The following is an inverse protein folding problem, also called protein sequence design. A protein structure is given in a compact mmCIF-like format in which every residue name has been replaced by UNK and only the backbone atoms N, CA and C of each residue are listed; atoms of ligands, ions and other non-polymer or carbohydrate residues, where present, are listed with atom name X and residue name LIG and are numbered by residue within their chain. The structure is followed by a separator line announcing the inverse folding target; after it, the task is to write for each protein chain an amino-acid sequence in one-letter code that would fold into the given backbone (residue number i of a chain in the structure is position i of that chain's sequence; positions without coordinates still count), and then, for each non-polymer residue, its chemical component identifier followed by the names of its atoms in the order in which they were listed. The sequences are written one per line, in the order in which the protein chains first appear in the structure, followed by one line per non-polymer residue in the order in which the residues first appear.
data_IF_348804547981
#
_entry.id   IF_348804547981
#
_cell.length_a   1.000
_cell.length_b   1.000
_cell.length_c   1.000
_cell.angle_alpha   90.00
_cell.angle_beta   90.00
_cell.angle_gamma   90.00
#
_symmetry.space_group_name_H-M   'P 1'
#
loop_
_entity.id
_entity.type
_entity.pdbx_description
1 polymer ?
#
# COMPACT_ATOMS: atom_id res chain seq x y z
N UNK A 1 54.82 -18.84 77.04
CA UNK A 1 54.53 -18.24 76.00
C UNK A 1 54.55 -19.64 74.87
N UNK A 2 53.62 -19.85 75.13
CA UNK A 2 52.78 -21.32 73.64
C UNK A 2 51.26 -21.31 73.28
N UNK A 3 50.83 -20.19 73.33
CA UNK A 3 49.21 -19.97 73.07
C UNK A 3 49.12 -18.97 71.39
N UNK A 4 50.27 -18.95 70.47
CA UNK A 4 49.89 -18.13 69.01
C UNK A 4 50.14 -19.29 68.21
N UNK A 5 50.14 -20.66 68.28
CA UNK A 5 50.14 -22.19 66.93
C UNK A 5 48.65 -22.07 66.98
N UNK A 6 48.03 -22.39 67.64
CA UNK A 6 46.65 -23.06 66.88
C UNK A 6 45.58 -22.25 66.21
N UNK A 7 45.78 -21.01 66.54
CA UNK A 7 44.78 -20.08 65.70
C UNK A 7 45.76 -20.42 64.12
N UNK A 8 46.64 -20.13 63.96
CA UNK A 8 47.41 -20.62 62.72
C UNK A 8 46.44 -21.81 62.04
N UNK A 9 46.53 -22.97 62.68
CA UNK A 9 46.26 -24.26 62.17
C UNK A 9 44.77 -24.49 61.75
N UNK A 10 43.74 -23.50 62.26
CA UNK A 10 42.27 -23.34 61.95
C UNK A 10 42.28 -22.40 61.09
N UNK A 11 42.78 -21.25 61.03
CA UNK A 11 43.02 -20.42 59.81
C UNK A 11 42.83 -20.57 58.76
N UNK A 12 44.20 -21.34 58.67
CA UNK A 12 44.79 -21.87 57.04
C UNK A 12 43.51 -22.45 56.22
N UNK A 13 42.84 -23.97 56.84
CA UNK A 13 41.57 -24.38 56.25
C UNK A 13 40.54 -23.66 55.58
N UNK A 14 40.21 -22.38 56.91
CA UNK A 14 39.12 -21.43 56.56
C UNK A 14 39.27 -20.31 55.27
N UNK A 15 40.70 -20.03 55.03
CA UNK A 15 41.33 -19.17 54.08
C UNK A 15 41.42 -19.93 52.77
N UNK A 16 41.34 -21.05 53.03
CA UNK A 16 41.52 -22.18 51.62
C UNK A 16 40.67 -22.35 51.43
N UNK A 17 39.06 -22.54 52.14
CA UNK A 17 37.96 -22.40 51.64
C UNK A 17 37.31 -21.14 51.12
N UNK A 18 37.53 -20.24 51.48
CA UNK A 18 37.07 -19.30 51.34
C UNK A 18 37.90 -18.55 50.20
N UNK A 19 39.07 -18.73 50.05
CA UNK A 19 39.55 -19.18 48.40
C UNK A 19 39.03 -19.69 47.30
N UNK A 20 38.58 -20.70 47.71
CA UNK A 20 37.87 -21.32 46.90
C UNK A 20 36.51 -20.94 46.45
N UNK A 21 35.60 -20.55 47.24
CA UNK A 21 34.48 -20.29 47.39
C UNK A 21 34.47 -18.40 46.45
N UNK A 22 35.87 -17.94 46.99
CA UNK A 22 35.34 -16.60 46.11
C UNK A 22 36.27 -17.01 44.32
N UNK A 23 37.33 -18.01 44.20
CA UNK A 23 37.27 -18.46 42.86
C UNK A 23 36.21 -19.23 42.05
N UNK A 24 35.19 -19.88 42.71
CA UNK A 24 34.24 -20.44 42.30
C UNK A 24 32.95 -19.43 42.34
N UNK A 25 33.34 -18.46 43.10
CA UNK A 25 32.08 -17.15 42.68
C UNK A 25 32.70 -16.20 41.21
N UNK A 26 33.67 -15.90 40.95
CA UNK A 26 34.30 -15.45 40.02
C UNK A 26 34.50 -16.03 38.88
N UNK A 27 34.57 -17.27 38.81
CA UNK A 27 34.06 -17.96 37.75
C UNK A 27 32.84 -17.99 37.13
N UNK A 28 32.04 -18.36 38.23
CA UNK A 28 30.17 -17.89 38.06
C UNK A 28 30.53 -16.88 37.60
N UNK A 29 30.85 -15.99 37.58
CA UNK A 29 30.58 -14.02 37.50
C UNK A 29 30.89 -13.73 35.83
N UNK A 30 32.24 -14.76 35.70
CA UNK A 30 32.96 -14.50 34.26
C UNK A 30 31.45 -15.54 33.26
N UNK A 31 31.12 -16.60 33.45
CA UNK A 31 30.45 -17.08 32.78
C UNK A 31 28.95 -16.28 32.74
N UNK A 32 28.66 -15.80 33.73
CA UNK A 32 26.60 -14.77 34.01
C UNK A 32 27.28 -13.69 32.65
N UNK A 33 28.65 -13.18 32.92
CA UNK A 33 28.84 -11.93 32.29
C UNK A 33 29.17 -12.74 30.40
N UNK A 34 29.57 -13.47 30.19
CA UNK A 34 29.62 -13.61 29.00
C UNK A 34 28.53 -13.96 28.16
N UNK A 35 27.51 -14.62 28.63
CA UNK A 35 26.44 -15.10 28.39
C UNK A 35 25.66 -14.16 28.49
N UNK A 36 25.43 -12.55 29.11
CA UNK A 36 24.83 -11.90 29.44
C UNK A 36 25.34 -10.66 28.18
N UNK A 37 26.63 -11.05 27.78
CA UNK A 37 26.67 -10.24 26.60
C UNK A 37 26.88 -10.53 25.32
N UNK A 38 26.27 -12.30 25.43
CA UNK A 38 26.40 -12.74 23.89
C UNK A 38 24.61 -12.68 23.89
N UNK A 39 23.86 -12.64 24.80
CA UNK A 39 22.73 -12.09 25.01
C UNK A 39 21.98 -10.90 24.25
N UNK A 40 22.84 -9.87 24.32
CA UNK A 40 22.73 -8.68 24.12
C UNK A 40 23.20 -8.71 22.78
N UNK A 41 24.03 -8.99 22.41
CA UNK A 41 24.66 -9.27 20.89
C UNK A 41 23.21 -9.68 20.14
N UNK A 42 22.58 -11.07 20.82
CA UNK A 42 21.54 -11.53 20.01
C UNK A 42 20.73 -10.63 19.67
N UNK A 43 20.37 -9.64 20.72
CA UNK A 43 18.90 -8.98 21.18
C UNK A 43 18.66 -7.80 20.15
N UNK A 44 20.24 -7.12 20.09
CA UNK A 44 20.81 -6.28 18.82
C UNK A 44 20.33 -6.84 17.34
N UNK A 45 21.29 -8.36 16.97
CA UNK A 45 20.80 -8.48 16.18
C UNK A 45 19.07 -8.82 15.51
N UNK A 46 18.59 -8.88 16.71
CA UNK A 46 17.17 -9.44 16.44
C UNK A 46 16.30 -8.24 16.37
N UNK A 47 16.66 -6.88 16.83
CA UNK A 47 16.27 -5.78 16.61
C UNK A 47 16.80 -5.57 15.22
N UNK A 48 17.68 -5.19 15.13
CA UNK A 48 18.49 -5.15 13.35
C UNK A 48 17.64 -5.77 12.46
N UNK A 49 17.19 -7.22 12.62
CA UNK A 49 16.72 -8.08 11.51
C UNK A 49 14.83 -7.20 11.51
N UNK A 50 14.03 -7.36 12.49
CA UNK A 50 13.44 -5.93 12.95
C UNK A 50 12.89 -4.81 12.06
N UNK A 51 14.18 -4.24 12.18
CA UNK A 51 13.84 -2.95 11.78
C UNK A 51 13.90 -3.09 10.16
N UNK A 52 14.59 -4.28 9.87
CA UNK A 52 14.89 -4.28 8.28
C UNK A 52 13.20 -4.65 7.64
N UNK A 53 13.41 -5.85 8.25
CA UNK A 53 11.62 -5.99 7.79
C UNK A 53 10.58 -5.13 7.55
N UNK A 54 10.57 -4.32 8.59
CA UNK A 54 9.75 -3.00 9.28
C UNK A 54 9.82 -2.34 8.10
N UNK A 55 10.92 -1.50 7.38
CA UNK A 55 11.25 -0.98 6.52
C UNK A 55 10.72 -1.35 4.74
N UNK A 56 11.15 -2.39 5.66
CA UNK A 56 10.33 -3.46 3.97
C UNK A 56 8.62 -3.15 3.64
N UNK A 57 8.12 -3.63 4.68
CA UNK A 57 6.75 -3.67 4.57
C UNK A 57 6.27 -1.92 4.53
N UNK A 58 6.83 -1.07 4.86
CA UNK A 58 6.68 0.50 5.19
C UNK A 58 7.23 0.91 3.48
N UNK A 59 7.79 0.17 2.83
CA UNK A 59 8.28 0.55 1.65
C UNK A 59 7.52 0.12 0.41
N UNK A 60 6.89 -1.35 0.69
CA UNK A 60 6.04 -1.89 0.10
C UNK A 60 5.02 -1.16 0.40
N UNK A 61 3.93 -0.91 1.37
CA UNK A 61 2.95 0.19 1.52
C UNK A 61 3.21 1.40 0.53
N UNK A 62 4.02 1.97 0.96
CA UNK A 62 4.47 3.82 0.13
C UNK A 62 4.14 3.40 -1.82
N UNK A 63 4.88 2.07 -2.00
CA UNK A 63 4.84 1.87 -3.31
C UNK A 63 3.21 1.56 -3.88
N UNK A 64 2.74 0.53 -3.02
CA UNK A 64 1.44 0.30 -3.18
C UNK A 64 0.54 1.57 -3.41
N UNK A 65 0.48 2.42 -2.15
CA UNK A 65 -0.23 3.25 -2.23
C UNK A 65 0.22 4.75 -3.48
N UNK A 66 1.31 4.73 -4.17
CA UNK A 66 1.72 5.29 -5.44
C UNK A 66 1.24 4.49 -6.50
N UNK A 67 1.10 3.26 -6.48
CA UNK A 67 0.53 2.72 -7.78
C UNK A 67 -1.11 2.99 -8.08
N UNK A 68 -1.56 2.91 -6.79
CA UNK A 68 -2.91 3.84 -6.60
C UNK A 68 -3.40 5.12 -7.12
N UNK A 69 -2.52 5.70 -6.35
CA UNK A 69 -2.74 7.37 -6.93
C UNK A 69 -2.51 7.29 -8.05
N UNK A 70 -1.12 6.72 -8.87
CA UNK A 70 -1.01 6.56 -10.58
C UNK A 70 -2.57 6.34 -11.10
N UNK A 71 -3.03 5.32 -10.96
CA UNK A 71 -4.45 4.80 -11.10
C UNK A 71 -5.29 6.01 -11.01
N UNK A 72 -5.61 6.33 -9.92
CA UNK A 72 -6.98 7.65 -9.86
C UNK A 72 -6.29 8.74 -10.52
N UNK A 73 -5.11 8.59 -11.15
CA UNK A 73 -4.63 9.88 -12.18
C UNK A 73 -5.40 9.73 -13.19
N UNK A 74 -5.73 8.68 -13.59
CA UNK A 74 -5.50 7.93 -15.10
C UNK A 74 -7.64 8.47 -14.62
N UNK A 75 -7.63 8.19 -13.87
CA UNK A 75 -9.19 8.42 -13.72
C UNK A 75 -9.94 9.60 -14.27
N UNK A 76 -9.06 10.44 -13.27
CA UNK A 76 -9.03 12.22 -13.51
C UNK A 76 -8.82 12.55 -14.71
N UNK A 77 -8.20 11.94 -15.53
CA UNK A 77 -7.54 12.79 -16.85
C UNK A 77 -8.41 12.39 -17.44
N UNK A 78 -9.49 10.52 -17.61
CA UNK A 78 -10.31 9.99 -18.06
C UNK A 78 -11.65 11.23 -18.42
N UNK A 79 -11.93 11.50 -17.27
CA UNK A 79 -12.72 12.68 -16.59
C UNK A 79 -12.67 14.16 -17.16
N UNK A 80 -11.49 14.93 -17.23
CA UNK A 80 -11.28 16.05 -17.42
C UNK A 80 -10.96 15.96 -19.15
N UNK A 81 -10.89 15.15 -19.99
CA UNK A 81 -10.73 14.38 -21.05
C UNK A 81 -12.58 14.36 -21.91
N UNK A 82 -13.60 13.66 -20.99
CA UNK A 82 -14.68 13.63 -21.03
C UNK A 82 -15.30 14.90 -20.97
N UNK A 83 -15.14 15.72 -20.17
CA UNK A 83 -15.68 17.31 -19.91
C UNK A 83 -15.21 17.89 -21.26
N UNK A 84 -13.99 18.16 -21.18
CA UNK A 84 -13.32 18.68 -22.48
C UNK A 84 -14.44 18.49 -23.70
N UNK A 85 -14.60 17.25 -23.96
CA UNK A 85 -15.59 16.84 -25.12
C UNK A 85 -16.72 17.05 -25.19
N UNK A 86 -17.27 17.28 -23.67
CA UNK A 86 -18.58 17.79 -23.60
C UNK A 86 -18.75 19.30 -23.75
N UNK A 87 -17.94 20.14 -23.35
CA UNK A 87 -17.50 21.44 -23.62
C UNK A 87 -17.45 21.77 -25.14
N UNK A 88 -16.22 21.28 -26.03
CA UNK A 88 -16.09 21.46 -27.10
C UNK A 88 -17.18 21.09 -28.13
N UNK A 89 -18.41 20.25 -27.68
CA UNK A 89 -19.71 20.02 -28.06
C UNK A 89 -20.90 21.13 -28.23
N UNK A 90 -20.58 21.87 -26.71
CA UNK A 90 -21.39 23.01 -26.39
C UNK A 90 -21.48 24.14 -27.17
N UNK A 91 -20.18 24.15 -27.39
CA UNK A 91 -19.63 26.02 -28.75
C UNK A 91 -19.84 25.38 -29.67
N UNK A 92 -19.39 24.19 -30.47
CA UNK A 92 -19.95 23.57 -31.84
C UNK A 92 -21.37 24.09 -32.33
N UNK A 93 -21.90 23.15 -31.00
CA UNK A 93 -23.40 23.66 -31.46
C UNK A 93 -24.16 24.90 -30.45
N UNK A 94 -24.00 25.71 -30.22
CA UNK A 94 -24.48 26.76 -29.56
C UNK A 94 -24.73 27.77 -30.59
N UNK A 95 -24.66 27.44 -31.95
CA UNK A 95 -25.37 28.07 -32.44
C UNK A 95 -26.32 27.97 -32.72
N UNK A 96 -27.12 26.90 -32.66
CA UNK A 96 -28.40 26.22 -33.02
C UNK A 96 -29.04 26.63 -31.67
N UNK A 97 -28.37 26.75 -30.84
CA UNK A 97 -29.13 26.61 -29.02
C UNK A 97 -29.25 28.03 -28.92
N UNK A 98 -28.20 28.90 -29.43
CA UNK A 98 -28.16 30.49 -28.90
C UNK A 98 -29.49 31.52 -29.62
N UNK A 99 -30.04 30.83 -30.95
CA UNK A 99 -31.27 31.32 -31.44
C UNK A 99 -32.30 31.26 -30.04
N UNK A 100 -32.55 30.25 -29.53
CA UNK A 100 -33.73 30.62 -28.50
C UNK A 100 -33.59 31.32 -27.03
N UNK A 101 -32.19 31.14 -26.62
CA UNK A 101 -31.72 31.74 -25.53
C UNK A 101 -30.75 32.67 -25.88
N UNK A 102 -31.40 34.14 -26.08
CA UNK A 102 -30.46 35.61 -26.12
C UNK A 102 -29.26 35.46 -25.39
N UNK A 103 -29.68 35.28 -24.00
CA UNK A 103 -28.44 35.96 -22.97
C UNK A 103 -27.37 34.65 -23.47
N UNK A 104 -27.01 33.32 -23.77
CA UNK A 104 -26.51 32.36 -23.55
C UNK A 104 -25.12 32.63 -24.69
N UNK A 105 -25.64 33.88 -25.80
CA UNK A 105 -24.41 34.09 -26.30
C UNK A 105 -22.93 34.44 -26.15
N UNK A 106 -23.08 35.55 -25.00
CA UNK A 106 -22.23 36.30 -24.28
C UNK A 106 -21.32 34.67 -23.32
N UNK A 107 -21.72 34.37 -22.67
CA UNK A 107 -21.05 33.25 -21.98
C UNK A 107 -20.42 32.25 -22.67
N UNK A 108 -21.04 31.31 -23.69
CA UNK A 108 -20.53 30.65 -24.86
C UNK A 108 -19.16 31.57 -25.73
N UNK A 109 -19.09 32.50 -25.83
CA UNK A 109 -17.99 33.60 -27.03
C UNK A 109 -16.97 33.07 -25.61
N UNK A 110 -16.99 33.39 -24.64
CA UNK A 110 -16.26 33.05 -23.72
C UNK A 110 -15.67 31.75 -22.96
N UNK A 111 -16.41 30.84 -23.52
CA UNK A 111 -16.27 29.49 -23.45
C UNK A 111 -15.43 28.88 -25.06
N UNK A 112 -16.23 29.21 -26.19
CA UNK A 112 -15.15 28.90 -26.99
C UNK A 112 -13.77 29.42 -27.22
N UNK A 113 -13.23 30.29 -26.56
CA UNK A 113 -12.09 30.97 -26.67
C UNK A 113 -11.18 29.93 -25.74
N UNK A 114 -11.70 29.57 -24.11
CA UNK A 114 -11.39 29.17 -23.38
C UNK A 114 -10.97 27.54 -23.99
N UNK A 115 -12.08 26.95 -24.60
CA UNK A 115 -12.12 25.62 -25.06
C UNK A 115 -10.83 25.37 -26.44
N UNK A 116 -10.78 26.41 -27.00
CA UNK A 116 -9.69 26.56 -28.23
C UNK A 116 -8.47 26.38 -27.94
N UNK A 117 -7.84 27.71 -26.92
CA UNK A 117 -6.62 27.36 -26.46
C UNK A 117 -6.45 26.00 -25.69
N UNK A 118 -7.18 25.17 -25.32
CA UNK A 118 -6.98 24.19 -24.05
C UNK A 118 -6.91 22.67 -25.12
N UNK A 119 -7.03 22.97 -26.04
CA UNK A 119 -7.03 21.49 -26.86
C UNK A 119 -5.87 20.62 -27.17
N UNK A 120 -5.09 21.83 -27.59
CA UNK A 120 -3.52 21.32 -27.79
C UNK A 120 -2.96 21.26 -26.18
N UNK A 121 -2.69 21.92 -25.54
CA UNK A 121 -2.19 20.92 -24.60
C UNK A 121 -2.97 19.77 -23.52
N UNK A 122 -4.13 19.99 -23.96
CA UNK A 122 -4.84 18.90 -23.00
C UNK A 122 -4.81 17.48 -23.87
N UNK A 123 -4.24 16.90 -25.30
CA UNK A 123 -4.30 16.18 -26.04
C UNK A 123 -2.94 15.92 -25.64
N UNK A 124 -1.88 16.70 -25.63
CA UNK A 124 -0.20 16.48 -25.37
C UNK A 124 -0.29 16.01 -23.29
N UNK A 125 -0.68 16.59 -22.48
CA UNK A 125 -0.73 16.14 -21.53
C UNK A 125 -1.13 14.94 -21.21
N UNK A 126 -2.69 14.42 -22.27
CA UNK A 126 -3.22 12.70 -21.97
C UNK A 126 -1.93 12.03 -22.18
N UNK A 127 -1.52 12.67 -23.57
CA UNK A 127 0.01 11.35 -23.79
C UNK A 127 0.62 11.58 -23.26
N UNK A 128 1.43 12.53 -22.65
CA UNK A 128 2.72 12.37 -21.82
C UNK A 128 2.70 11.55 -20.30
N UNK A 129 0.95 11.95 -19.81
CA UNK A 129 0.97 11.15 -18.83
C UNK A 129 0.80 9.33 -19.09
N UNK A 130 0.01 9.13 -20.16
CA UNK A 130 -0.43 7.84 -20.40
C UNK A 130 1.33 7.36 -20.66
N UNK A 131 2.45 7.61 -21.50
CA UNK A 131 3.74 7.87 -21.36
C UNK A 131 4.32 7.26 -20.26
N UNK A 132 4.02 8.11 -19.16
CA UNK A 132 4.52 8.49 -17.80
C UNK A 132 4.63 7.39 -17.14
N UNK A 133 3.08 6.92 -17.13
CA UNK A 133 2.05 6.19 -16.27
C UNK A 133 2.61 4.39 -16.61
N UNK A 134 2.70 3.90 -17.84
CA UNK A 134 4.01 3.45 -18.46
C UNK A 134 4.93 3.28 -17.48
N UNK A 135 6.42 3.89 -17.25
CA UNK A 135 7.15 4.29 -17.25
C UNK A 135 7.41 3.75 -15.43
N UNK A 136 6.37 5.19 -14.79
CA UNK A 136 6.44 4.60 -13.25
C UNK A 136 5.97 3.60 -13.07
N UNK A 137 4.93 2.76 -13.91
CA UNK A 137 4.39 1.49 -12.87
C UNK A 137 5.32 -0.11 -13.48
N UNK A 138 6.25 0.74 -14.45
CA UNK A 138 7.36 -0.51 -14.43
C UNK A 138 8.39 -0.29 -13.52
N UNK A 139 9.07 1.19 -13.56
CA UNK A 139 9.67 1.50 -12.19
C UNK A 139 9.47 0.68 -11.06
N UNK A 140 8.09 0.85 -10.47
CA UNK A 140 7.39 0.78 -9.12
C UNK A 140 7.64 -0.69 -9.07
N UNK A 141 7.19 -1.41 -9.59
CA UNK A 141 7.12 -3.00 -9.80
C UNK A 141 8.31 -3.46 -9.68
N UNK A 142 9.08 -3.12 -10.75
CA UNK A 142 10.83 -3.50 -11.32
C UNK A 142 11.53 -3.05 -9.16
N UNK A 143 11.46 -2.03 -8.96
CA UNK A 143 11.59 -1.20 -7.59
C UNK A 143 10.79 -2.32 -5.87
N UNK A 144 9.30 -3.01 -6.60
CA UNK A 144 9.19 -3.63 -5.54
C UNK A 144 9.77 -5.07 -5.47
N UNK A 145 10.06 -5.80 -6.64
CA UNK A 145 10.87 -6.97 -6.85
C UNK A 145 12.49 -6.59 -6.58
N UNK A 146 13.05 -5.82 -6.80
CA UNK A 146 14.26 -5.47 -6.15
C UNK A 146 14.44 -5.08 -5.11
N UNK A 147 13.64 -4.67 -4.27
CA UNK A 147 13.29 -4.40 -2.92
C UNK A 147 13.79 -5.64 -1.97
N UNK A 148 12.64 -6.66 -2.51
CA UNK A 148 12.62 -8.05 -1.81
C UNK A 148 13.85 -9.04 -1.98
N UNK A 149 14.37 -8.47 -3.14
CA UNK A 149 15.37 -9.13 -3.07
C UNK A 149 16.89 -8.60 -2.41
N UNK A 150 16.70 -6.93 -2.25
CA UNK A 150 17.82 -6.55 -1.51
C UNK A 150 17.70 -6.93 0.02
N UNK A 151 16.59 -6.87 0.62
CA UNK A 151 16.39 -6.87 1.59
C UNK A 151 16.53 -8.39 2.35
N UNK A 152 16.27 -9.06 0.95
CA UNK A 152 16.79 -10.78 1.49
C UNK A 152 18.06 -11.27 1.60
N UNK A 153 18.85 -10.65 0.70
CA UNK A 153 20.35 -10.52 0.85
C UNK A 153 21.04 -9.52 2.08
N UNK A 154 20.41 -8.53 2.12
CA UNK A 154 20.60 -7.32 3.73
C UNK A 154 20.32 -7.97 4.68
N UNK A 155 19.38 -8.82 5.29
CA UNK A 155 19.24 -8.75 6.67
C UNK A 155 20.56 -10.36 7.18
N UNK A 156 20.69 -11.13 6.29
CA UNK A 156 21.65 -11.87 7.02
C UNK A 156 23.18 -11.13 6.65
N UNK A 157 23.40 -9.99 5.90
CA UNK A 157 24.01 -9.40 6.28
C UNK A 157 24.33 -8.20 6.96
N UNK A 158 23.70 -7.48 7.27
CA UNK A 158 23.71 -6.78 8.40
C UNK A 158 23.68 -7.67 9.83
N UNK A 159 23.10 -8.47 10.00
CA UNK A 159 23.33 -9.84 11.14
C UNK A 159 25.07 -9.95 11.34
N UNK A 160 25.56 -10.30 10.20
CA UNK A 160 26.82 -10.56 10.39
C UNK A 160 28.01 -9.62 10.48
N UNK A 161 27.42 -8.49 9.75
CA UNK A 161 27.82 -7.17 10.30
C UNK A 161 27.70 -6.63 11.76
N UNK A 162 26.53 -6.81 12.24
CA UNK A 162 25.88 -6.13 13.51
C UNK A 162 27.26 -7.69 14.62
N UNK A 163 26.66 -8.92 14.31
CA UNK A 163 28.09 -9.21 15.06
C UNK A 163 29.79 -9.29 15.23
N UNK A 164 30.20 -8.98 13.75
CA UNK A 164 31.41 -8.66 13.53
C UNK A 164 31.94 -7.45 14.47
N UNK A 165 31.26 -5.84 14.79
CA UNK A 165 31.46 -5.59 15.78
C UNK A 165 31.37 -5.57 16.98
N UNK A 166 30.91 -7.11 17.58
CA UNK A 166 31.26 -7.39 18.80
C UNK A 166 32.48 -8.66 18.70
N UNK A 167 32.98 -8.48 19.99
CA UNK A 167 33.95 -9.74 20.75
C UNK A 167 33.51 -10.93 21.28
N UNK A 168 32.83 -11.17 20.00
CA UNK A 168 31.86 -12.80 20.30
C UNK A 168 33.27 -14.37 19.49
N UNK A 169 33.56 -14.92 20.61
CA UNK A 169 34.49 -15.63 20.27
C UNK A 169 33.94 -16.67 19.58
N UNK A 170 34.75 -17.38 18.20
CA UNK A 170 33.93 -18.26 17.78
C UNK A 170 32.79 -18.59 17.58
N UNK A 171 32.35 -17.17 16.88
CA UNK A 171 30.76 -17.03 17.00
C UNK A 171 30.05 -18.02 15.79
N UNK A 172 28.97 -18.86 16.50
CA UNK A 172 28.28 -19.99 15.38
C UNK A 172 26.75 -19.09 15.71
N UNK A 173 26.18 -18.89 14.56
CA UNK A 173 24.95 -18.33 14.33
C UNK A 173 24.09 -18.37 13.41
N UNK A 174 22.66 -18.79 13.57
CA UNK A 174 21.49 -18.82 12.83
C UNK A 174 20.50 -17.63 12.58
N UNK A 175 19.81 -17.48 11.74
CA UNK A 175 18.53 -16.69 11.93
C UNK A 175 17.35 -17.35 10.97
N UNK A 176 16.63 -17.35 11.77
CA UNK A 176 14.89 -17.95 11.73
C UNK A 176 14.02 -17.44 11.50
N UNK A 177 12.80 -17.99 10.75
CA UNK A 177 11.73 -17.48 10.64
C UNK A 177 10.71 -18.06 11.48
N UNK A 178 9.44 -17.22 12.56
CA UNK A 178 8.83 -17.62 12.96
C UNK A 178 7.56 -17.61 12.48
N UNK A 179 6.61 -18.19 12.69
CA UNK A 179 6.56 -19.62 13.73
C UNK A 179 7.20 -20.45 13.06
N UNK A 180 7.62 -20.62 12.09
CA UNK A 180 8.26 -21.97 11.40
C UNK A 180 9.43 -22.25 11.41
N UNK A 181 10.34 -21.79 12.08
CA UNK A 181 11.33 -22.08 13.03
C UNK A 181 12.46 -22.58 11.37
N UNK A 182 12.46 -21.95 10.54
CA UNK A 182 12.88 -22.11 8.92
C UNK A 182 14.14 -21.00 8.66
N UNK A 183 15.10 -21.54 8.44
CA UNK A 183 16.15 -20.41 7.96
C UNK A 183 15.75 -19.08 6.87
N UNK A 184 15.70 -18.10 7.42
CA UNK A 184 15.69 -17.21 6.23
C UNK A 184 16.70 -17.55 5.57
N UNK A 185 16.34 -16.22 3.80
CA UNK A 185 15.69 -16.01 3.50
C UNK A 185 13.81 -16.14 3.13
N UNK A 186 14.28 -17.64 2.80
CA UNK A 186 13.12 -18.11 2.04
C UNK A 186 11.83 -17.94 2.03
N UNK A 187 10.78 -18.40 3.40
CA UNK A 187 9.99 -18.45 3.75
C UNK A 187 9.25 -16.54 3.70
N UNK A 188 10.34 -15.51 4.04
CA UNK A 188 9.49 -14.51 3.90
C UNK A 188 9.57 -13.77 2.56
N UNK A 189 10.05 -14.42 1.25
CA UNK A 189 9.91 -14.21 0.39
C UNK A 189 8.24 -14.88 -0.11
N UNK A 190 7.94 -15.72 0.32
CA UNK A 190 6.53 -16.36 0.40
C UNK A 190 6.04 -15.80 1.42
N UNK A 191 5.96 -14.29 2.09
CA UNK A 191 5.23 -14.34 3.62
C UNK A 191 3.77 -13.23 2.78
N UNK A 192 4.73 -12.35 2.11
CA UNK A 192 4.08 -11.06 1.07
C UNK A 192 3.72 -11.52 -0.09
N UNK A 193 2.87 -12.51 -0.72
CA UNK A 193 2.24 -12.65 -2.09
C UNK A 193 1.95 -11.57 -3.10
N UNK A 194 2.66 -12.14 -4.03
CA UNK A 194 2.19 -10.62 -5.60
C UNK A 194 0.92 -10.93 -5.72
N UNK A 195 -0.17 -9.90 -5.70
CA UNK A 195 -1.46 -9.96 -5.66
C UNK A 195 -2.02 -9.30 -6.89
N UNK A 196 -2.75 -9.25 -7.34
CA UNK A 196 -3.50 -8.31 -8.26
C UNK A 196 -5.02 -8.49 -8.79
N UNK A 197 -5.73 -7.48 -9.41
CA UNK A 197 -6.76 -6.90 -9.50
C UNK A 197 -8.11 -8.08 -9.54
N UNK A 198 -7.12 -9.12 -9.96
CA UNK A 198 -8.47 -10.53 -10.34
C UNK A 198 -7.97 -11.50 -9.26
N UNK A 199 -7.52 -11.53 -8.08
CA UNK A 199 -7.43 -12.10 -7.30
C UNK A 199 -7.12 -11.98 -6.15
N UNK A 200 -7.50 -10.92 -5.69
CA UNK A 200 -7.30 -10.05 -4.56
C UNK A 200 -8.87 -9.89 -3.86
N UNK A 201 -10.01 -10.86 -4.39
CA UNK A 201 -11.36 -10.64 -4.04
C UNK A 201 -12.29 -9.22 -3.63
N UNK A 202 -11.70 -8.40 -4.82
CA UNK A 202 -11.87 -6.84 -5.31
C UNK A 202 -11.22 -6.14 -4.31
N UNK A 203 -10.25 -6.30 -3.67
CA UNK A 203 -9.78 -5.02 -2.38
C UNK A 203 -9.10 -4.41 -3.31
N UNK A 204 -8.66 -4.27 -3.82
CA UNK A 204 -7.99 -3.19 -5.00
C UNK A 204 -9.22 -2.84 -5.39
N UNK A 205 -10.54 -3.07 -5.74
CA UNK A 205 -11.16 -2.34 -6.92
C UNK A 205 -11.90 -1.19 -5.43
N UNK A 206 -12.17 -2.35 -4.40
CA UNK A 206 -12.73 -1.29 -3.19
C UNK A 206 -12.34 0.11 -3.04
N UNK A 207 -10.60 -0.07 -2.56
CA UNK A 207 -9.69 0.57 -2.07
C UNK A 207 -9.84 2.17 -3.28
N UNK A 208 -9.81 1.37 -4.48
CA UNK A 208 -10.06 2.78 -5.68
C UNK A 208 -10.76 3.42 -5.46
N UNK A 209 -12.62 2.42 -5.63
CA UNK A 209 -13.52 3.46 -5.37
C UNK A 209 -13.48 4.20 -3.93
N UNK A 210 -12.95 4.13 -3.13
CA UNK A 210 -13.05 4.91 -1.37
C UNK A 210 -12.23 5.86 -1.82
N UNK A 211 -11.04 5.82 -3.01
CA UNK A 211 -10.10 6.63 -3.02
C UNK A 211 -10.65 8.09 -4.02
N UNK A 212 -11.32 7.49 -4.77
CA UNK A 212 -12.02 8.63 -6.11
C UNK A 212 -12.13 9.92 -5.25
N UNK A 213 -11.88 11.08 -5.58
CA UNK A 213 -12.15 12.62 -5.01
C UNK A 213 -13.54 13.08 -5.83
N UNK A 214 -14.31 14.19 -5.37
CA UNK A 214 -15.53 14.30 -5.81
C UNK A 214 -15.80 14.41 -7.17
N UNK A 215 -14.59 15.19 -7.64
CA UNK A 215 -14.84 15.63 -8.90
C UNK A 215 -14.65 13.62 -9.96
N UNK A 216 -14.05 12.65 -9.66
CA UNK A 216 -14.07 11.55 -10.53
C UNK A 216 -15.48 10.52 -9.85
N UNK A 217 -15.81 10.75 -8.62
CA UNK A 217 -16.95 10.02 -7.94
C UNK A 217 -18.50 10.62 -8.52
N UNK A 218 -18.67 12.12 -8.66
CA UNK A 218 -19.88 12.53 -9.13
C UNK A 218 -19.35 14.29 -9.25
N UNK A 219 -19.94 14.51 -10.53
CA UNK A 219 -19.70 16.26 -11.05
C UNK A 219 -21.44 16.19 -11.88
N UNK A 220 -22.25 16.31 -11.00
CA UNK A 220 -23.89 16.39 -12.25
C UNK A 220 -24.39 17.65 -11.36
N UNK A 221 -24.85 18.41 -12.04
CA UNK A 221 -25.33 20.03 -11.24
C UNK A 221 -26.14 20.76 -12.37
N UNK A 222 -27.14 21.04 -11.58
CA UNK A 222 -27.85 22.25 -12.98
C UNK A 222 -27.36 23.74 -13.02
N UNK A 223 -26.79 23.80 -14.07
CA UNK A 223 -25.49 25.02 -14.74
C UNK A 223 -27.27 26.25 -14.73
N UNK A 224 -28.33 25.85 -15.14
CA UNK A 224 -29.52 27.42 -14.92
C UNK A 224 -30.51 26.45 -14.46
N UNK A 225 -31.42 27.00 -14.12
CA UNK A 225 -33.04 27.12 -13.74
C UNK A 225 -33.83 27.56 -14.16
N UNK A 226 -34.79 28.43 -15.06
CA UNK A 226 -35.82 29.14 -14.75
C UNK A 226 -36.87 28.57 -15.42
N UNK A 227 -38.01 29.07 -15.03
CA UNK A 227 -39.16 29.02 -15.48
C UNK A 227 -39.66 27.58 -16.00
N UNK A 228 -39.94 27.20 -16.79
CA UNK A 228 -40.08 25.79 -17.66
C UNK A 228 -38.50 25.04 -18.58
N UNK A 229 -37.46 26.26 -18.40
CA UNK A 229 -36.69 25.84 -18.78
C UNK A 229 -35.11 25.62 -17.76
N UNK A 230 -34.38 24.37 -18.19
CA UNK A 230 -33.37 23.57 -16.97
C UNK A 230 -32.26 23.26 -17.88
N UNK A 231 -31.01 23.53 -17.48
CA UNK A 231 -29.85 23.03 -18.07
C UNK A 231 -29.24 21.94 -17.06
N UNK A 232 -28.99 21.19 -17.56
CA UNK A 232 -28.65 20.09 -16.42
C UNK A 232 -27.35 18.96 -17.11
N UNK A 233 -26.42 19.33 -16.29
CA UNK A 233 -25.09 18.50 -16.47
C UNK A 233 -24.95 17.50 -15.70
N UNK A 234 -24.62 16.14 -16.18
CA UNK A 234 -24.29 14.81 -15.36
C UNK A 234 -22.82 14.22 -15.93
N UNK A 235 -22.14 13.54 -14.70
CA UNK A 235 -21.32 13.16 -15.48
C UNK A 235 -20.04 12.48 -14.31
N UNK A 236 -19.69 11.28 -14.14
CA UNK A 236 -18.45 11.12 -13.28
C UNK A 236 -17.61 10.03 -14.26
N UNK A 237 -16.19 9.63 -13.52
CA UNK A 237 -15.77 8.53 -13.54
C UNK A 237 -16.60 6.79 -13.02
N UNK A 238 -16.39 5.84 -13.71
CA UNK A 238 -16.72 4.76 -14.03
C UNK A 238 -15.34 3.60 -13.77
N UNK A 239 -14.94 2.60 -12.70
CA UNK A 239 -13.62 1.61 -12.60
C UNK A 239 -14.99 0.83 -13.30
N UNK A 240 -14.01 -0.35 -14.54
CA UNK A 240 -15.04 -1.44 -14.53
C UNK A 240 -13.57 -2.27 -14.57
N UNK A 241 -13.63 -3.41 -13.98
CA UNK A 241 -13.52 -4.55 -13.93
C UNK A 241 -13.67 -6.06 -14.92
N UNK A 242 -13.08 -6.55 -15.59
CA UNK A 242 -13.52 -7.70 -15.95
C UNK A 242 -13.04 -8.80 -15.32
N UNK A 243 -13.45 -10.34 -15.79
CA UNK A 243 -13.11 -11.39 -15.01
C UNK A 243 -12.60 -11.50 -14.83
N UNK A 244 -11.04 -11.60 -15.48
CA UNK A 244 -9.63 -11.71 -15.70
C UNK A 244 -9.03 -10.35 -14.50
N UNK A 245 -9.73 -9.34 -13.63
CA UNK A 245 -8.84 -8.50 -13.04
C UNK A 245 -8.87 -7.39 -13.88
N UNK A 246 -8.99 -7.42 -15.47
CA UNK A 246 -8.09 -5.67 -15.98
C UNK A 246 -8.98 -5.03 -16.07
N UNK A 247 -8.87 -3.91 -15.59
CA UNK A 247 -9.54 -2.22 -14.79
C UNK A 247 -9.66 -1.98 -16.80
N UNK A 248 -10.85 -1.07 -16.83
CA UNK A 248 -10.56 -0.07 -17.64
C UNK A 248 -11.34 1.19 -16.96
N UNK A 249 -10.87 2.18 -17.17
CA UNK A 249 -11.34 3.53 -16.75
C UNK A 249 -12.48 3.58 -18.02
N UNK A 250 -13.89 4.45 -17.22
CA UNK A 250 -14.61 5.31 -18.67
C UNK A 250 -15.31 6.41 -17.96
N UNK A 251 -15.29 6.87 -18.53
CA UNK A 251 -15.98 8.65 -18.37
C UNK A 251 -16.78 9.09 -19.40
N UNK A 252 -18.12 9.76 -18.76
CA UNK A 252 -19.02 10.61 -19.42
C UNK A 252 -19.78 11.35 -18.61
N UNK A 253 -19.50 12.30 -19.60
CA UNK A 253 -19.82 14.02 -19.35
C UNK A 253 -21.20 13.55 -20.10
N UNK A 254 -22.26 14.87 -19.79
CA UNK A 254 -23.66 15.48 -20.89
C UNK A 254 -24.23 16.55 -20.26
N UNK A 255 -24.80 17.34 -21.32
CA UNK A 255 -24.97 18.56 -20.65
C UNK A 255 -26.26 18.66 -21.88
N UNK A 256 -27.19 18.77 -21.38
CA UNK A 256 -28.57 18.61 -22.31
C UNK A 256 -29.88 19.78 -21.21
N UNK A 257 -30.80 20.51 -22.42
CA UNK A 257 -32.05 21.72 -22.07
C UNK A 257 -32.75 20.61 -22.02
N UNK A 258 -33.43 21.03 -20.74
CA UNK A 258 -34.93 20.30 -20.82
C UNK A 258 -36.00 21.51 -20.65
N UNK A 259 -36.79 21.21 -21.88
CA UNK A 259 -37.87 22.50 -21.43
C UNK A 259 -39.18 21.44 -20.48
N UNK A 260 -39.38 21.86 -19.73
CA UNK A 260 -40.86 21.16 -19.42
C UNK A 260 -42.27 21.98 -19.09
N UNK A 261 -42.74 21.27 -20.62
CA UNK A 261 -44.23 21.35 -20.78
C UNK A 261 -45.08 20.86 -19.31
N UNK A 262 -46.80 21.09 -19.36
CA UNK A 262 -47.74 20.92 -18.27
C UNK A 262 -47.71 19.25 -18.51
N UNK A 263 -47.47 18.19 -19.31
CA UNK A 263 -47.28 16.71 -19.51
C UNK A 263 -46.06 16.16 -19.40
N UNK A 264 -45.38 16.83 -19.95
CA UNK A 264 -43.90 16.04 -20.60
C UNK A 264 -42.89 16.85 -20.18
N UNK A 265 -41.53 16.25 -20.40
CA UNK A 265 -40.09 17.05 -20.61
C UNK A 265 -39.64 16.59 -21.73
N UNK A 266 -38.84 17.71 -22.44
CA UNK A 266 -37.94 17.39 -23.72
C UNK A 266 -36.97 17.94 -23.31
N UNK A 267 -36.30 16.84 -23.78
CA UNK A 267 -34.63 16.85 -23.65
C UNK A 267 -34.09 16.91 -25.25
N UNK A 268 -33.25 18.24 -25.27
CA UNK A 268 -32.45 18.53 -25.92
C UNK A 268 -30.98 18.26 -25.48
N UNK A 269 -30.25 17.38 -26.80
CA UNK A 269 -29.03 17.49 -26.25
C UNK A 269 -27.92 18.40 -26.54
N UNK A 270 -27.40 18.74 -25.85
CA UNK A 270 -26.62 20.33 -26.01
C UNK A 270 -24.99 19.62 -25.88
N UNK A 271 -24.04 19.11 -25.39
CA UNK A 271 -23.39 18.56 -25.20
C UNK A 271 -22.45 17.14 -24.87
N UNK A 272 -21.91 16.71 -25.54
CA UNK A 272 -21.70 15.36 -24.99
C UNK A 272 -20.45 15.06 -25.14
N UNK A 273 -20.22 14.10 -24.36
CA UNK A 273 -18.67 13.44 -24.28
C UNK A 273 -18.53 12.22 -23.31
N UNK A 274 -18.04 11.02 -23.97
CA UNK A 274 -17.28 9.98 -23.35
C UNK A 274 -16.13 9.24 -24.12
N UNK A 275 -15.08 9.00 -23.28
CA UNK A 275 -13.91 8.71 -23.31
C UNK A 275 -13.74 7.29 -22.10
N UNK A 276 -12.63 6.33 -22.89
CA UNK A 276 -12.04 4.96 -21.80
C UNK A 276 -10.49 4.67 -21.88
N UNK A 277 -10.40 4.36 -21.22
CA UNK A 277 -8.80 3.46 -21.11
C UNK A 277 -9.27 1.88 -20.89
N UNK A 278 -8.90 1.30 -21.85
CA UNK A 278 -8.94 0.41 -21.94
C UNK A 278 -10.05 -0.51 -22.69
N UNK A 279 -11.71 -0.77 -22.46
CA UNK A 279 -12.74 -1.01 -22.99
C UNK A 279 -14.03 -0.76 -23.41
N UNK A 280 -13.97 -0.22 -24.25
CA UNK A 280 -15.17 0.70 -24.82
C UNK A 280 -16.13 0.41 -23.77
N UNK A 281 -17.38 1.40 -23.88
CA UNK A 281 -18.47 1.59 -23.21
C UNK A 281 -19.92 0.68 -23.98
N UNK A 282 -19.98 -0.91 -23.81
CA UNK A 282 -21.24 -0.85 -24.28
C UNK A 282 -22.76 -1.28 -23.96
N UNK A 283 -22.27 -1.04 -22.34
CA UNK A 283 -23.24 -1.02 -21.27
C UNK A 283 -23.62 -0.06 -20.12
N UNK A 284 -24.18 0.74 -19.72
CA UNK A 284 -24.40 0.98 -18.46
C UNK A 284 -25.51 1.36 -18.28
N UNK A 285 -26.03 1.30 -16.56
CA UNK A 285 -27.31 1.15 -15.69
C UNK A 285 -27.27 2.73 -15.66
N UNK A 286 -29.06 3.23 -15.32
CA UNK A 286 -29.19 3.95 -14.86
C UNK A 286 -28.52 5.21 -13.71
N UNK A 287 -27.66 4.80 -13.18
CA UNK A 287 -27.08 5.19 -11.94
C UNK A 287 -25.53 5.67 -12.58
N UNK A 288 -24.99 4.99 -13.54
CA UNK A 288 -23.46 5.07 -13.88
C UNK A 288 -23.48 6.60 -14.53
N UNK A 289 -22.50 7.18 -14.29
CA UNK A 289 -21.76 8.06 -14.56
C UNK A 289 -22.29 9.75 -14.21
N UNK A 290 -22.34 9.57 -12.92
CA UNK A 290 -23.21 10.58 -11.78
C UNK A 290 -24.66 10.84 -12.36
N UNK A 291 -25.45 9.45 -13.00
CA UNK A 291 -26.80 9.44 -13.14
C UNK A 291 -26.95 9.89 -14.67
N UNK A 292 -25.58 10.20 -14.77
CA UNK A 292 -25.95 10.49 -16.64
C UNK A 292 -27.01 10.01 -17.39
N UNK A 293 -27.36 8.97 -17.77
CA UNK A 293 -28.77 8.10 -18.40
C UNK A 293 -29.76 8.54 -17.52
N UNK A 294 -30.06 8.38 -16.52
CA UNK A 294 -31.32 8.93 -16.01
C UNK A 294 -31.53 10.64 -16.10
N UNK A 295 -30.59 11.72 -16.07
CA UNK A 295 -30.52 12.62 -16.01
C UNK A 295 -30.84 13.16 -17.29
N UNK A 296 -29.93 12.98 -18.46
CA UNK A 296 -29.78 13.33 -19.86
C UNK A 296 -29.64 11.98 -20.55
N UNK A 297 -30.78 10.87 -20.74
CA UNK A 297 -31.00 9.40 -21.55
C UNK A 297 -30.37 9.95 -22.77
N UNK A 298 -31.32 11.14 -23.54
CA UNK A 298 -30.71 11.05 -25.20
C UNK A 298 -28.90 11.55 -25.47
N UNK A 299 -28.67 12.35 -24.67
CA UNK A 299 -27.08 13.06 -24.52
C UNK A 299 -26.49 11.87 -24.13
N UNK A 300 -26.85 10.77 -23.23
CA UNK A 300 -26.07 9.37 -22.77
C UNK A 300 -25.62 8.65 -23.97
N UNK A 301 -27.13 8.63 -24.55
CA UNK A 301 -26.99 7.55 -26.09
C UNK A 301 -26.22 8.25 -27.24
N UNK A 302 -25.86 9.61 -27.31
CA UNK A 302 -24.98 10.28 -28.29
C UNK A 302 -23.67 10.49 -27.75
N UNK A 303 -23.18 10.58 -26.94
CA UNK A 303 -22.00 9.77 -26.37
C UNK A 303 -21.83 8.57 -26.18
N UNK A 304 -22.26 7.23 -26.11
CA UNK A 304 -21.98 6.44 -26.29
C UNK A 304 -21.78 5.95 -27.91
N UNK A 305 -22.10 6.73 -28.50
CA UNK A 305 -21.97 6.48 -30.08
C UNK A 305 -21.22 6.95 -30.64
N UNK A 306 -20.55 8.37 -29.96
CA UNK A 306 -19.38 8.87 -30.57
C UNK A 306 -18.11 8.69 -29.19
N UNK A 307 -17.86 7.76 -28.66
CA UNK A 307 -16.72 7.66 -27.14
C UNK A 307 -16.01 7.62 -28.29
N UNK A 308 -14.72 8.16 -27.39
CA UNK A 308 -12.95 8.36 -27.78
C UNK A 308 -12.45 7.20 -26.70
N UNK A 309 -11.35 6.18 -27.70
CA UNK A 309 -10.87 5.71 -26.68
C UNK A 309 -9.35 6.61 -26.75
N UNK A 310 -8.99 6.62 -25.51
CA UNK A 310 -7.49 7.02 -25.01
C UNK A 310 -6.78 6.04 -24.74
N UNK A 311 -6.86 5.17 -24.84
CA UNK A 311 -6.01 4.11 -25.17
C UNK A 311 -6.77 2.41 -25.20
N UNK A 312 -6.87 1.36 -25.81
CA UNK A 312 -7.36 0.42 -25.64
C UNK A 312 -6.58 -0.57 -24.98
N UNK A 313 -5.97 -0.38 -24.45
CA UNK A 313 -5.22 -1.20 -23.35
C UNK A 313 -5.59 -1.51 -21.72
N UNK A 314 -6.78 -2.44 -21.85
CA UNK A 314 -6.78 -2.88 -20.61
C UNK A 314 -5.81 -3.92 -19.31
N UNK A 315 -5.75 -2.95 -18.15
CA UNK A 315 -4.38 -3.25 -17.47
C UNK A 315 -5.12 -4.10 -15.80
N UNK A 316 -4.23 -4.94 -15.56
CA UNK A 316 -4.22 -5.80 -14.19
C UNK A 316 -3.21 -4.58 -13.39
N UNK A 317 -4.07 -4.20 -12.11
CA UNK A 317 -3.53 -3.68 -11.28
C UNK A 317 -2.78 -4.65 -10.23
N UNK A 318 -1.39 -4.63 -10.45
CA UNK A 318 -0.36 -5.50 -9.83
C UNK A 318 -0.06 -4.99 -8.72
N UNK A 319 0.25 -5.03 -7.47
CA UNK A 319 0.81 -5.36 -6.19
C UNK A 319 1.48 -6.15 -5.42
N UNK A 320 2.25 -6.20 -4.47
CA UNK A 320 2.38 -7.07 -3.18
C UNK A 320 1.32 -6.87 -1.84
N UNK A 321 0.77 -7.77 -1.55
CA UNK A 321 -0.15 -7.92 -0.19
C UNK A 321 -0.57 -8.95 0.39
N UNK A 322 -0.80 -9.49 1.50
CA UNK A 322 -1.31 -10.62 2.41
C UNK A 322 -2.76 -9.99 3.04
N UNK A 323 -3.32 -10.95 2.47
CA UNK A 323 -4.67 -10.60 3.24
C UNK A 323 -4.70 -10.59 4.32
N UNK A 324 -5.77 -9.99 5.06
CA UNK A 324 -5.48 -10.57 6.71
C UNK A 324 -4.60 -10.52 7.53
N UNK A 325 -3.40 -9.44 7.84
CA UNK A 325 -2.47 -9.19 9.16
C UNK A 325 -2.82 -9.52 10.00
N UNK A 326 -3.26 -10.62 10.06
CA UNK A 326 -3.78 -10.73 11.82
C UNK A 326 -2.31 -10.71 12.38
N UNK A 327 -2.64 -9.95 14.44
CA UNK A 327 -0.72 -10.10 15.19
C UNK A 327 -0.19 -11.57 15.18
N UNK A 328 -0.83 -12.35 15.47
CA UNK A 328 -0.04 -13.71 15.61
C UNK A 328 0.20 -14.24 14.75
N UNK A 329 0.17 -13.33 12.91
CA UNK A 329 0.96 -13.59 11.99
C UNK A 329 2.03 -12.85 11.22
N UNK A 330 2.07 -11.57 11.83
CA UNK A 330 3.20 -10.95 11.99
C UNK A 330 4.66 -11.23 11.21
N UNK A 331 5.09 -10.74 10.57
CA UNK A 331 6.71 -11.59 10.32
C UNK A 331 7.42 -11.21 11.62
N UNK A 332 8.29 -12.63 12.15
CA UNK A 332 9.09 -12.31 13.34
C UNK A 332 10.32 -13.22 13.07
N UNK A 333 11.18 -13.03 13.61
CA UNK A 333 12.86 -13.76 13.56
C UNK A 333 13.44 -13.94 14.47
N UNK A 334 13.66 -15.09 15.01
CA UNK A 334 14.81 -15.63 15.88
C UNK A 334 16.04 -15.46 15.23
N UNK A 335 16.86 -15.21 15.76
CA UNK A 335 18.25 -15.16 16.08
C UNK A 335 18.90 -16.10 17.17
N UNK A 336 19.57 -17.15 16.84
CA UNK A 336 20.40 -18.13 17.74
C UNK A 336 22.06 -17.68 17.83
N UNK A 337 22.35 -17.09 18.83
CA UNK A 337 23.63 -17.17 18.68
C UNK A 337 24.51 -18.29 19.79
N UNK A 338 25.36 -19.08 19.65
CA UNK A 338 25.14 -20.12 20.47
C UNK A 338 24.45 -20.59 21.26
N UNK A 339 25.00 -20.28 22.47
CA UNK A 339 23.58 -21.07 23.21
C UNK A 339 22.71 -19.90 24.00
N UNK A 340 22.22 -18.76 23.16
CA UNK A 340 21.42 -17.78 23.22
C UNK A 340 20.61 -17.61 22.16
N UNK A 341 19.15 -17.15 22.70
CA UNK A 341 17.99 -16.56 21.54
C UNK A 341 17.39 -15.66 21.96
N UNK A 342 17.36 -14.73 21.08
CA UNK A 342 16.37 -13.53 20.90
C UNK A 342 15.61 -13.68 19.69
N UNK A 343 14.55 -13.39 19.94
CA UNK A 343 13.22 -13.21 18.99
C UNK A 343 12.88 -11.45 18.67
N UNK A 344 12.76 -11.22 17.83
CA UNK A 344 12.13 -9.65 17.30
C UNK A 344 11.56 -9.75 16.23
N UNK A 345 10.26 -8.96 16.19
CA UNK A 345 9.34 -8.93 15.02
C UNK A 345 9.03 -7.91 14.37
N UNK A 346 8.10 -7.11 13.75
CA UNK A 346 6.76 -6.37 13.11
C UNK A 346 5.63 -5.89 14.05
N UNK A 347 5.24 -4.89 14.18
CA UNK A 347 4.49 -4.67 14.81
C UNK A 347 3.22 -3.49 13.84
N UNK A 348 2.45 -3.54 13.66
CA UNK A 348 1.95 -2.56 12.85
C UNK A 348 0.80 -0.93 14.10
N UNK A 349 1.30 -0.31 13.96
CA UNK A 349 0.36 0.82 15.09
C UNK A 349 0.89 2.11 14.55
N UNK A 350 -0.51 2.76 14.59
CA UNK A 350 -0.53 4.41 14.29
C UNK A 350 -0.39 5.26 15.96
N UNK A 351 1.10 5.72 15.60
CA UNK A 351 0.65 6.56 16.97
C UNK A 351 -0.08 8.05 16.49
N UNK A 352 -1.05 7.96 17.72
CA UNK A 352 -2.42 8.54 17.70
C UNK A 352 -1.51 10.15 18.37
N UNK A 353 -0.66 10.41 18.80
CA UNK A 353 0.02 12.04 18.75
C UNK A 353 0.47 12.52 17.82
N UNK A 354 1.22 12.17 17.01
CA UNK A 354 1.70 12.25 15.86
C UNK A 354 0.93 12.51 14.93
N UNK A 355 0.08 11.01 14.15
CA UNK A 355 -0.96 11.13 13.04
C UNK A 355 -2.15 10.64 13.88
N UNK A 356 -3.19 12.07 14.41
CA UNK A 356 -4.59 11.53 14.90
C UNK A 356 -4.95 11.05 13.74
N UNK A 357 -6.65 10.15 13.58
CA UNK A 357 -7.57 10.18 12.54
C UNK A 357 -8.79 11.02 13.33
N UNK A 358 -9.45 12.17 11.95
CA UNK A 358 -10.53 12.67 12.35
C UNK A 358 -11.50 12.10 12.44
N UNK A 359 -11.42 10.46 11.98
CA UNK A 359 -12.94 10.00 12.64
C UNK A 359 -12.06 8.87 13.61
N UNK A 360 -11.66 8.61 14.23
CA UNK A 360 -11.39 8.31 15.85
C UNK A 360 -10.99 6.48 15.14
N UNK A 361 -11.40 5.99 13.93
CA UNK A 361 -11.71 4.71 13.30
C UNK A 361 -10.23 4.05 14.22
N UNK A 362 -10.21 2.62 14.34
CA UNK A 362 -8.86 2.46 14.75
C UNK A 362 -7.96 1.37 13.51
N UNK A 363 -7.40 1.78 12.89
CA UNK A 363 -6.36 1.50 11.75
C UNK A 363 -5.58 0.28 11.77
N UNK A 364 -6.50 -1.15 10.54
CA UNK A 364 -6.25 -2.37 10.75
C UNK A 364 -4.31 -2.38 10.15
N UNK A 365 -3.84 -3.08 10.53
CA UNK A 365 -2.56 -3.65 9.45
C UNK A 365 -3.00 -4.19 8.57
N UNK A 366 -2.30 -3.20 7.84
CA UNK A 366 -2.42 -3.35 5.95
C UNK A 366 -0.59 -2.96 5.25
N UNK A 367 -0.89 -3.42 4.26
CA UNK A 367 0.00 -2.75 3.26
C UNK A 367 -0.22 -1.99 2.52
N UNK A 368 -1.26 -0.65 2.75
CA UNK A 368 -1.04 0.74 2.13
C UNK A 368 -1.17 1.71 3.24
N UNK A 369 -1.11 1.46 4.27
CA UNK A 369 -0.38 1.96 5.57
C UNK A 369 1.25 1.84 5.58
N UNK A 370 2.13 2.75 5.66
CA UNK A 370 3.60 2.40 5.85
C UNK A 370 4.09 3.15 7.73
N UNK A 371 2.88 2.58 8.90
CA UNK A 371 3.43 2.70 10.19
C UNK A 371 3.66 0.63 10.59
N UNK A 372 4.92 0.55 10.35
CA UNK A 372 5.23 -1.43 10.39
C UNK A 372 6.47 -0.47 11.35
N UNK A 373 6.63 -1.19 12.57
CA UNK A 373 7.46 -0.82 13.70
C UNK A 373 8.20 -1.94 13.81
N UNK A 374 9.17 -1.87 14.58
CA UNK A 374 10.48 -3.20 14.98
C UNK A 374 10.01 -3.12 16.73
N UNK A 375 10.22 -4.36 17.08
CA UNK A 375 9.68 -4.62 18.35
C UNK A 375 10.46 -5.98 18.64
N UNK A 376 11.32 -6.28 19.92
CA UNK A 376 11.84 -7.33 20.64
C UNK A 376 10.38 -8.29 20.82
N UNK A 377 10.35 -9.57 21.11
CA UNK A 377 9.79 -10.41 21.62
C UNK A 377 10.07 -11.48 22.05
N UNK A 378 9.25 -11.85 23.20
CA UNK A 378 9.51 -13.29 23.73
C UNK A 378 9.44 -14.39 23.54
N UNK A 379 10.04 -15.34 23.23
CA UNK A 379 10.17 -17.03 22.84
C UNK A 379 8.78 -17.66 23.27
N UNK A 380 7.52 -17.87 22.70
CA UNK A 380 6.89 -18.95 23.34
C UNK A 380 7.23 -20.12 23.66
N UNK A 381 6.32 -20.90 24.77
CA UNK A 381 6.59 -21.83 25.01
C UNK A 381 6.88 -23.18 23.41
N UNK A 382 5.96 -22.98 22.61
CA UNK A 382 6.56 -23.77 21.56
C UNK A 382 7.76 -23.52 20.92
N UNK A 383 8.09 -22.60 20.74
CA UNK A 383 9.35 -22.05 19.70
C UNK A 383 10.78 -22.18 21.11
N UNK A 384 10.41 -22.38 21.93
CA UNK A 384 11.54 -22.76 23.33
C UNK A 384 11.46 -24.25 23.45
N UNK A 385 10.52 -25.28 23.27
CA UNK A 385 10.54 -26.57 22.83
C UNK A 385 11.19 -27.08 21.95
N UNK A 386 10.81 -26.45 20.57
CA UNK A 386 11.36 -27.13 18.98
C UNK A 386 12.74 -26.02 19.16
N UNK A 387 13.12 -25.46 19.52
CA UNK A 387 14.84 -25.07 19.70
C UNK A 387 15.76 -26.08 20.40
N UNK A 388 15.15 -26.65 22.05
CA UNK A 388 15.63 -27.20 23.21
C UNK A 388 15.89 -28.77 21.82
N UNK A 389 14.48 -29.22 21.05
CA UNK A 389 14.42 -30.40 20.44
C UNK A 389 15.72 -30.52 19.42
N UNK A 390 15.67 -29.25 18.42
CA UNK A 390 16.61 -29.33 18.12
C UNK A 390 18.32 -29.03 18.00
N UNK A 391 18.66 -28.40 18.85
CA UNK A 391 19.88 -28.59 19.31
C UNK A 391 20.51 -29.13 20.52
N UNK A 392 19.29 -30.11 21.24
CA UNK A 392 19.64 -31.86 22.43
C UNK A 392 19.92 -32.59 21.60
N UNK A 393 19.73 -32.76 20.09
CA UNK A 393 19.58 -33.89 18.97
C UNK A 393 21.20 -33.64 18.65
N UNK A 394 21.79 -32.58 18.41
CA UNK A 394 22.90 -32.40 17.72
C UNK A 394 24.48 -32.70 18.82
N UNK A 395 23.86 -32.77 20.04
CA UNK A 395 25.32 -33.59 21.07
C UNK A 395 25.10 -35.22 21.53
N UNK A 396 23.83 -35.77 20.57
CA UNK A 396 24.74 -37.07 20.77
C UNK A 396 25.23 -37.81 19.25
N UNK A 397 25.73 -37.24 18.39
CA UNK A 397 26.03 -37.33 17.59
C UNK A 397 28.06 -37.27 17.27
N UNK A 398 28.41 -36.79 18.59
CA UNK A 398 29.77 -36.50 18.88
C UNK A 398 30.56 -37.06 19.86
N UNK A 399 30.19 -37.99 20.17
CA UNK A 399 30.90 -39.30 21.14
C UNK A 399 30.96 -40.51 20.50
#
# INVERSE_FOLDING_TARGET
MRSRGFTSIWLLPILAALLVLTLAVMRGSQNIRSVWYQQNVADNMASSAATLLARELNLLSLINRALLANELTLAQLAGLYSWFQMMRDVVDRNAAVSTWIPYLNSVTRQIAVAVGHAERPLTAIIRSTLYFQHLITTALRATQWFARLTFSLEIPRTLAEVLAHHDVEQPSWQVLHAPGLIQLPWLWWSYVPAQHSGNDSGLAHRLMLASMDGFTRERSYKWFSALQVSVKKAGAARLQSDTRGHWSWQSMDTVAIHITGLLDSEEIPWGDGLSYLGHKVSQYGPNDFGNSPTINPRTSAWAQAMQHSLTDTARRFNYFNRRDLEPDDWPQVIVVLNDVTAKAGVFFSRPQSLFPRIDAASEQANLFNSLWQPQLLSLTLAEKGLLASLYSGGQENEN
#
